data_IF_729961803053
#
_entry.id   IF_729961803053
#
_cell.length_a   1.000
_cell.length_b   1.000
_cell.length_c   1.000
_cell.angle_alpha   90.00
_cell.angle_beta   90.00
_cell.angle_gamma   90.00
#
_symmetry.space_group_name_H-M   'P 1'
#
loop_
_entity.id
_entity.type
_entity.pdbx_description
1 polymer ?
#
# COMPACT_ATOMS: atom_id res chain seq x y z
N UNK A 1 22.62 60.03 11.53
CA UNK A 1 22.05 59.10 11.91
C UNK A 1 20.82 58.95 11.46
N UNK A 2 20.91 58.32 10.07
CA UNK A 2 19.47 57.92 9.38
C UNK A 2 19.55 57.02 8.02
N UNK A 3 20.85 56.94 7.69
CA UNK A 3 21.34 55.72 6.79
C UNK A 3 21.74 54.10 7.19
N UNK A 4 21.85 54.13 8.23
CA UNK A 4 22.22 52.48 8.95
C UNK A 4 20.78 52.07 9.21
N UNK A 5 20.00 52.36 9.22
CA UNK A 5 18.62 51.35 9.53
C UNK A 5 17.67 50.70 8.12
N UNK A 6 18.20 51.38 7.04
CA UNK A 6 17.04 50.59 5.84
C UNK A 6 18.52 49.67 5.26
N UNK A 7 19.43 49.54 5.61
CA UNK A 7 20.61 48.30 5.05
C UNK A 7 20.53 46.94 6.03
N UNK A 8 19.97 47.68 6.78
CA UNK A 8 20.17 46.39 8.08
C UNK A 8 18.60 45.49 7.71
N UNK A 9 17.36 46.13 7.15
CA UNK A 9 16.57 45.63 6.88
C UNK A 9 16.55 44.71 5.50
N UNK A 10 16.96 45.50 4.65
CA UNK A 10 17.80 44.89 3.20
C UNK A 10 18.01 43.51 2.94
N UNK A 11 19.28 43.44 4.28
CA UNK A 11 20.08 42.59 4.51
C UNK A 11 19.48 41.22 5.71
N UNK A 12 18.20 41.68 5.97
CA UNK A 12 17.93 40.69 6.85
C UNK A 12 16.86 39.50 5.58
N UNK A 13 16.16 40.21 4.51
CA UNK A 13 15.61 39.68 3.65
C UNK A 13 16.05 38.11 2.77
N UNK A 14 17.28 38.45 2.52
CA UNK A 14 18.29 37.46 2.00
C UNK A 14 18.91 36.58 2.77
N UNK A 15 18.20 35.68 3.84
CA UNK A 15 18.79 35.34 4.43
C UNK A 15 17.29 34.12 5.19
N UNK A 16 16.11 34.33 3.93
CA UNK A 16 15.28 33.02 4.12
C UNK A 16 15.97 32.11 3.23
N UNK A 17 16.49 30.85 4.30
CA UNK A 17 16.69 29.86 3.92
C UNK A 17 15.67 28.95 3.35
N UNK A 18 15.08 29.34 1.86
CA UNK A 18 14.43 28.76 0.68
C UNK A 18 14.29 27.65 1.13
N UNK A 19 13.65 26.49 1.60
CA UNK A 19 13.18 25.54 1.65
C UNK A 19 12.75 24.89 0.19
N UNK A 20 13.74 24.20 -0.33
CA UNK A 20 13.57 23.58 -1.74
C UNK A 20 12.83 22.27 -1.81
N UNK A 21 11.72 22.22 -1.53
CA UNK A 21 10.82 21.36 -1.98
C UNK A 21 11.23 20.42 -2.78
N UNK A 22 11.76 19.35 -2.09
CA UNK A 22 11.94 18.38 -2.81
C UNK A 22 11.05 17.07 -3.33
N UNK A 23 11.16 16.52 -4.38
CA UNK A 23 10.06 15.59 -5.05
C UNK A 23 10.99 14.10 -4.69
N UNK A 24 10.06 13.65 -3.45
CA UNK A 24 10.89 12.57 -3.44
C UNK A 24 10.09 11.25 -4.19
N UNK A 25 10.01 10.14 -4.53
CA UNK A 25 9.87 9.19 -5.64
C UNK A 25 9.87 7.50 -4.76
N UNK A 26 9.25 7.05 -3.95
CA UNK A 26 9.42 5.77 -3.66
C UNK A 26 8.49 4.80 -4.29
N UNK A 27 9.67 3.76 -5.29
CA UNK A 27 8.30 2.24 -5.58
C UNK A 27 7.43 2.11 -4.69
N UNK A 28 6.46 1.37 -5.28
CA UNK A 28 5.10 1.10 -4.49
C UNK A 28 4.87 -0.62 -5.45
N UNK A 29 5.35 -1.55 -5.27
CA UNK A 29 4.51 -2.95 -5.95
C UNK A 29 3.30 -2.91 -5.32
N UNK A 30 2.40 -3.36 -5.84
CA UNK A 30 1.28 -4.09 -6.31
C UNK A 30 0.65 -5.18 -6.66
N UNK A 31 0.57 -5.65 -5.23
CA UNK A 31 0.22 -7.47 -5.47
C UNK A 31 -1.00 -7.62 -6.59
N UNK A 32 -0.92 -8.49 -7.84
CA UNK A 32 -2.04 -9.22 -8.30
C UNK A 32 -3.21 -9.28 -7.37
N UNK A 33 -3.20 -10.02 -6.42
CA UNK A 33 -3.93 -10.45 -5.49
C UNK A 33 -4.80 -9.38 -4.79
N UNK A 34 -4.43 -8.20 -5.06
CA UNK A 34 -4.33 -6.88 -4.07
C UNK A 34 -5.82 -6.69 -5.26
N UNK A 35 -5.11 -6.44 -7.03
CA UNK A 35 -5.77 -5.55 -8.08
C UNK A 35 -7.25 -6.97 -8.44
N UNK A 36 -6.85 -8.06 -7.95
CA UNK A 36 -7.86 -9.04 -8.64
C UNK A 36 -9.22 -8.68 -7.35
N UNK A 37 -8.74 -8.11 -6.18
CA UNK A 37 -9.82 -7.99 -4.50
C UNK A 37 -10.56 -7.05 -5.65
N UNK A 38 -9.89 -5.93 -6.20
CA UNK A 38 -10.58 -4.88 -6.36
C UNK A 38 -11.68 -5.13 -7.30
N UNK A 39 -11.04 -5.64 -8.42
CA UNK A 39 -11.67 -6.64 -9.60
C UNK A 39 -13.39 -7.07 -9.13
N UNK A 40 -13.06 -7.80 -8.18
CA UNK A 40 -13.95 -8.75 -7.82
C UNK A 40 -15.06 -7.70 -7.25
N UNK A 41 -14.60 -6.64 -6.23
CA UNK A 41 -16.01 -6.42 -5.62
C UNK A 41 -16.20 -5.10 -6.61
N UNK A 42 -15.54 -4.60 -7.43
CA UNK A 42 -16.51 -3.93 -8.39
C UNK A 42 -16.87 -4.30 -9.78
N UNK A 43 -16.70 -5.35 -10.00
CA UNK A 43 -17.32 -5.93 -11.46
C UNK A 43 -18.10 -7.39 -11.10
N UNK A 44 -18.09 -8.42 -10.37
CA UNK A 44 -18.45 -9.64 -9.96
C UNK A 44 -19.01 -9.50 -8.99
N UNK A 45 -20.36 -8.66 -8.35
CA UNK A 45 -21.07 -8.57 -7.27
C UNK A 45 -22.24 -9.50 -8.00
N UNK A 46 -22.54 -10.72 -8.95
CA UNK A 46 -23.55 -11.36 -9.11
C UNK A 46 -23.15 -12.82 -8.22
N UNK A 47 -24.21 -13.27 -8.23
CA UNK A 47 -24.52 -14.73 -7.73
C UNK A 47 -23.16 -15.35 -7.95
N UNK A 48 -22.61 -16.21 -6.79
CA UNK A 48 -21.49 -17.13 -7.11
C UNK A 48 -20.30 -16.24 -7.56
N UNK A 49 -19.78 -14.64 -7.00
CA UNK A 49 -18.82 -13.96 -7.60
C UNK A 49 -18.94 -14.28 -8.96
N UNK A 50 -19.84 -13.94 -10.07
CA UNK A 50 -19.81 -13.67 -10.90
C UNK A 50 -20.49 -12.25 -12.08
N UNK A 51 -19.86 -11.79 -13.11
CA UNK A 51 -19.70 -10.58 -13.46
C UNK A 51 -20.60 -10.50 -14.94
N UNK A 52 -21.68 -10.42 -14.88
CA UNK A 52 -22.56 -10.44 -16.20
C UNK A 52 -22.25 -9.24 -17.16
N UNK A 53 -21.67 -9.30 -17.93
CA UNK A 53 -20.83 -8.19 -18.46
C UNK A 53 -22.08 -7.26 -19.57
N UNK A 54 -22.49 -8.68 -20.14
CA UNK A 54 -23.72 -7.90 -21.59
C UNK A 54 -24.68 -9.18 -21.07
N UNK A 55 -26.06 -8.75 -21.68
CA UNK A 55 -27.24 -9.13 -22.02
C UNK A 55 -28.39 -8.50 -22.76
N UNK A 56 -28.64 -9.59 -23.68
CA UNK A 56 -29.26 -8.57 -24.29
C UNK A 56 -30.81 -8.43 -24.38
N UNK A 57 -31.53 -7.02 -24.47
CA UNK A 57 -33.16 -6.79 -24.25
C UNK A 57 -34.08 -7.94 -24.28
N UNK A 58 -33.85 -9.20 -25.38
CA UNK A 58 -34.47 -10.34 -25.59
C UNK A 58 -33.84 -10.99 -25.02
N UNK A 59 -33.18 -11.60 -24.02
CA UNK A 59 -33.27 -12.91 -23.45
C UNK A 59 -32.27 -13.77 -23.61
N UNK A 60 -31.55 -13.62 -25.52
CA UNK A 60 -31.37 -14.78 -26.16
C UNK A 60 -29.85 -14.88 -26.17
N UNK A 61 -29.28 -13.48 -25.70
CA UNK A 61 -28.03 -13.19 -25.44
C UNK A 61 -26.92 -13.12 -24.15
N UNK A 62 -26.29 -13.36 -23.97
CA UNK A 62 -25.29 -12.83 -22.46
C UNK A 62 -23.94 -13.78 -22.57
N UNK A 63 -23.29 -12.68 -21.80
CA UNK A 63 -21.64 -13.09 -21.03
C UNK A 63 -21.89 -12.79 -19.88
N UNK A 64 -21.64 -14.15 -18.99
CA UNK A 64 -20.90 -14.00 -17.82
C UNK A 64 -19.66 -14.48 -17.43
N UNK A 65 -19.05 -13.40 -16.40
CA UNK A 65 -17.37 -14.29 -16.38
C UNK A 65 -17.54 -14.56 -14.79
N UNK A 66 -16.54 -15.44 -14.59
CA UNK A 66 -16.50 -15.68 -13.20
C UNK A 66 -15.33 -16.33 -13.04
N UNK A 67 -14.41 -16.17 -11.78
CA UNK A 67 -12.88 -16.74 -11.18
C UNK A 67 -12.32 -16.25 -12.10
N UNK A 68 -11.63 -14.96 -11.53
CA UNK A 68 -10.81 -14.09 -12.51
C UNK A 68 -9.46 -14.28 -11.92
N UNK A 69 -8.56 -14.70 -12.60
CA UNK A 69 -7.23 -15.03 -12.07
C UNK A 69 -6.11 -13.83 -12.90
N UNK A 70 -5.35 -13.48 -12.21
CA UNK A 70 -4.63 -12.15 -12.67
C UNK A 70 -3.19 -12.81 -12.28
N UNK A 71 -1.84 -12.30 -13.70
CA UNK A 71 -0.88 -12.29 -13.77
C UNK A 71 -0.34 -11.24 -14.38
N UNK A 72 1.30 -11.49 -14.43
CA UNK A 72 1.93 -10.22 -15.11
C UNK A 72 2.50 -11.00 -16.26
N UNK A 73 2.46 -10.40 -17.39
CA UNK A 73 3.32 -11.25 -18.66
C UNK A 73 3.89 -9.82 -19.92
N UNK A 74 4.73 -10.15 -20.41
CA UNK A 74 5.26 -8.86 -21.50
C UNK A 74 4.64 -7.52 -21.04
N UNK A 75 5.03 -6.68 -19.74
CA UNK A 75 4.70 -5.88 -19.72
C UNK A 75 3.31 -5.17 -19.35
N UNK A 76 2.40 -6.71 -19.33
CA UNK A 76 0.56 -6.42 -19.43
C UNK A 76 0.67 -6.70 -17.97
N UNK A 77 -0.85 -6.68 -18.21
CA UNK A 77 -1.68 -7.56 -17.28
C UNK A 77 -2.54 -8.53 -17.54
N UNK A 78 -2.29 -10.22 -17.05
CA UNK A 78 -3.57 -11.12 -18.03
C UNK A 78 -4.06 -11.48 -17.10
N UNK A 79 -5.60 -11.33 -17.51
CA UNK A 79 -7.04 -11.58 -16.63
C UNK A 79 -7.66 -12.62 -17.58
N UNK A 80 -7.15 -14.17 -16.86
CA UNK A 80 -8.24 -15.05 -17.45
C UNK A 80 -9.52 -15.11 -16.23
N UNK A 81 -10.54 -15.50 -17.07
CA UNK A 81 -12.21 -15.68 -17.07
C UNK A 81 -12.58 -16.65 -17.36
N UNK A 82 -13.12 -17.74 -16.14
CA UNK A 82 -13.69 -18.55 -16.49
C UNK A 82 -15.43 -18.17 -17.58
N UNK A 83 -15.81 -18.40 -18.64
CA UNK A 83 -16.73 -17.32 -19.13
C UNK A 83 -17.95 -19.10 -19.78
N UNK A 84 -19.14 -18.29 -19.78
CA UNK A 84 -20.33 -18.59 -19.92
C UNK A 84 -21.31 -17.81 -20.81
N UNK A 85 -21.33 -17.97 -22.09
CA UNK A 85 -22.03 -16.71 -23.21
C UNK A 85 -22.83 -17.46 -23.93
N UNK A 86 -23.65 -16.90 -24.41
CA UNK A 86 -24.56 -17.48 -25.60
C UNK A 86 -24.51 -15.96 -26.45
N UNK A 87 -24.44 -16.23 -27.56
CA UNK A 87 -25.43 -15.48 -28.78
C UNK A 87 -26.24 -15.94 -29.67
N UNK A 88 -27.73 -15.00 -29.63
CA UNK A 88 -28.31 -15.77 -30.50
C UNK A 88 -29.79 -14.47 -31.23
N UNK A 89 -29.99 -14.38 -31.85
CA UNK A 89 -31.08 -13.56 -32.25
C UNK A 89 -32.53 -14.18 -32.50
N UNK A 90 -33.75 -13.25 -31.59
CA UNK A 90 -34.95 -13.37 -31.80
C UNK A 90 -35.42 -13.70 -33.40
N UNK A 91 -36.20 -14.82 -33.64
CA UNK A 91 -36.69 -15.31 -34.45
C UNK A 91 -38.19 -16.08 -34.62
N UNK A 92 -39.47 -15.79 -35.03
CA UNK A 92 -40.74 -16.11 -35.12
C UNK A 92 -40.63 -16.87 -33.28
N UNK A 93 -40.55 -15.61 -32.73
CA UNK A 93 -40.86 -15.40 -31.07
C UNK A 93 -39.59 -16.93 -30.23
N UNK A 94 -39.27 -17.26 -31.00
CA UNK A 94 -37.45 -18.07 -29.95
C UNK A 94 -36.35 -17.53 -30.37
N UNK A 95 -35.65 -18.13 -29.23
CA UNK A 95 -34.35 -17.65 -29.40
C UNK A 95 -33.26 -18.97 -30.49
N UNK A 96 -32.84 -18.41 -31.51
CA UNK A 96 -32.15 -19.43 -32.26
C UNK A 96 -30.68 -18.74 -31.78
N UNK A 97 -29.98 -20.12 -31.33
CA UNK A 97 -28.70 -19.95 -30.76
C UNK A 97 -27.63 -19.87 -31.89
N UNK A 98 -26.87 -18.70 -32.22
CA UNK A 98 -25.48 -18.39 -33.07
C UNK A 98 -24.66 -19.06 -32.51
N UNK A 99 -24.22 -18.73 -31.12
CA UNK A 99 -22.63 -19.16 -30.65
C UNK A 99 -23.09 -19.72 -29.24
N UNK A 100 -22.60 -21.01 -29.05
CA UNK A 100 -22.62 -21.17 -27.32
C UNK A 100 -21.31 -21.06 -27.05
N UNK A 101 -20.88 -20.79 -26.10
CA UNK A 101 -19.29 -20.58 -25.41
C UNK A 101 -18.95 -20.90 -24.25
N UNK A 102 -18.52 -22.08 -23.88
CA UNK A 102 -18.11 -22.16 -22.54
C UNK A 102 -16.48 -22.52 -22.29
N UNK A 103 -15.83 -21.63 -21.51
CA UNK A 103 -14.35 -21.86 -22.26
C UNK A 103 -13.02 -20.69 -21.01
N UNK A 104 -12.50 -19.97 -21.39
CA UNK A 104 -11.57 -18.85 -20.58
C UNK A 104 -11.68 -18.12 -22.11
N UNK A 105 -11.66 -16.93 -21.14
CA UNK A 105 -11.94 -15.74 -21.43
C UNK A 105 -10.70 -14.91 -21.10
N UNK A 106 -9.50 -15.02 -21.67
CA UNK A 106 -8.33 -13.99 -21.75
C UNK A 106 -8.42 -12.78 -22.33
N UNK A 107 -7.68 -11.54 -21.35
CA UNK A 107 -7.47 -10.31 -21.83
C UNK A 107 -6.22 -9.49 -21.18
N UNK A 108 -5.39 -9.37 -22.49
CA UNK A 108 -4.28 -8.87 -22.08
C UNK A 108 -4.99 -7.08 -21.91
N UNK A 109 -4.27 -6.16 -20.72
CA UNK A 109 -4.47 -5.17 -20.51
C UNK A 109 -3.30 -4.72 -19.97
N UNK A 110 -2.89 -3.46 -20.54
CA UNK A 110 -1.44 -1.93 -20.31
C UNK A 110 -2.20 -1.37 -19.46
N UNK A 111 -1.58 -1.49 -17.76
CA UNK A 111 -2.18 -0.64 -17.03
C UNK A 111 -1.84 0.58 -17.15
N UNK A 112 -2.34 1.91 -16.89
CA UNK A 112 -2.31 3.70 -16.91
C UNK A 112 -2.29 4.35 -16.37
N UNK A 113 -1.59 5.15 -16.11
CA UNK A 113 -2.22 6.53 -15.08
C UNK A 113 -2.85 7.25 -16.13
N UNK A 114 -4.07 8.01 -15.24
CA UNK A 114 -5.06 8.87 -15.68
C UNK A 114 -3.44 10.70 -15.47
N UNK A 115 -4.48 11.49 -16.30
CA UNK A 115 -3.17 12.96 -16.48
C UNK A 115 -3.21 13.16 -14.76
N UNK A 116 -3.90 12.87 -13.78
CA UNK A 116 -3.43 13.28 -12.69
C UNK A 116 -2.86 12.72 -11.43
N UNK A 117 -2.22 11.34 -12.06
CA UNK A 117 -1.56 10.37 -11.25
C UNK A 117 -2.57 9.42 -10.27
N UNK A 118 -4.03 9.96 -10.54
CA UNK A 118 -4.81 9.29 -9.21
C UNK A 118 -5.60 8.24 -9.36
N UNK A 119 -5.53 7.87 -10.61
CA UNK A 119 -6.24 6.98 -11.46
C UNK A 119 -5.89 5.62 -12.16
N UNK A 120 -5.71 4.46 -11.10
CA UNK A 120 -4.89 3.45 -12.00
C UNK A 120 -6.13 2.68 -13.10
N UNK A 121 -5.73 2.78 -14.28
CA UNK A 121 -7.05 2.18 -15.20
C UNK A 121 -6.15 1.14 -16.31
N UNK A 122 -7.09 0.26 -16.72
CA UNK A 122 -6.62 -1.18 -17.69
C UNK A 122 -7.23 -1.80 -18.51
N UNK A 123 -6.58 -0.33 -19.65
CA UNK A 123 -7.21 -0.83 -20.79
C UNK A 123 -7.08 -2.07 -21.33
N UNK A 124 -8.11 -2.94 -22.34
CA UNK A 124 -7.90 -4.23 -22.83
C UNK A 124 -7.08 -3.66 -24.35
N UNK A 125 -6.32 -4.30 -24.27
CA UNK A 125 -4.94 -4.53 -25.37
C UNK A 125 -5.14 -5.59 -26.48
N UNK A 126 -5.87 -6.49 -25.86
CA UNK A 126 -6.10 -7.80 -26.68
C UNK A 126 -6.87 -9.00 -25.92
N UNK A 127 -8.35 -9.75 -26.59
CA UNK A 127 -8.60 -10.49 -26.47
C UNK A 127 -8.61 -11.65 -27.04
N UNK A 128 -8.49 -13.25 -26.10
CA UNK A 128 -8.57 -14.40 -26.83
C UNK A 128 -9.83 -15.06 -26.16
N UNK A 129 -9.98 -16.17 -26.86
CA UNK A 129 -11.31 -16.38 -26.63
C UNK A 129 -10.44 -18.62 -26.82
N UNK A 130 -10.80 -19.22 -25.53
CA UNK A 130 -10.12 -20.51 -25.62
C UNK A 130 -11.63 -21.53 -25.21
N UNK A 131 -11.45 -22.65 -25.63
CA UNK A 131 -12.45 -23.86 -25.19
C UNK A 131 -12.34 -24.41 -23.48
N UNK A 132 -12.80 -25.36 -23.14
CA UNK A 132 -13.13 -25.81 -21.82
C UNK A 132 -11.40 -26.40 -22.00
N UNK A 133 -10.83 -26.85 -23.24
CA UNK A 133 -9.57 -27.69 -22.89
C UNK A 133 -8.62 -26.53 -22.76
N UNK A 134 -8.36 -25.69 -23.27
CA UNK A 134 -7.50 -24.51 -23.81
C UNK A 134 -7.13 -24.39 -24.62
N UNK A 135 -7.65 -24.92 -25.59
CA UNK A 135 -7.50 -24.50 -27.14
C UNK A 135 -8.06 -23.25 -27.21
N UNK A 136 -7.54 -22.25 -28.57
CA UNK A 136 -7.76 -21.20 -29.10
C UNK A 136 -8.99 -21.23 -29.59
N UNK A 137 -10.36 -20.79 -29.62
CA UNK A 137 -11.37 -20.74 -30.53
C UNK A 137 -10.97 -19.48 -31.60
N UNK A 138 -10.83 -19.96 -32.75
CA UNK A 138 -10.83 -18.75 -34.10
C UNK A 138 -12.04 -18.56 -34.75
N UNK A 139 -12.97 -18.15 -34.30
CA UNK A 139 -13.65 -17.45 -35.02
C UNK A 139 -14.41 -16.22 -34.83
N UNK A 140 -14.12 -15.40 -35.82
CA UNK A 140 -13.93 -14.39 -36.75
C UNK A 140 -15.30 -13.35 -35.56
N UNK A 141 -16.61 -14.00 -35.57
CA UNK A 141 -17.57 -13.34 -34.89
C UNK A 141 -17.82 -12.74 -33.58
N UNK A 142 -17.40 -14.20 -33.18
CA UNK A 142 -17.13 -13.91 -31.52
C UNK A 142 -15.67 -12.77 -30.77
N UNK A 143 -14.59 -13.01 -32.11
CA UNK A 143 -13.64 -12.12 -31.40
C UNK A 143 -14.07 -10.38 -32.10
N UNK A 144 -15.08 -9.97 -32.73
CA UNK A 144 -15.57 -8.79 -32.94
C UNK A 144 -16.67 -8.38 -32.09
N UNK A 145 -17.12 -9.44 -31.20
CA UNK A 145 -18.28 -9.61 -30.21
C UNK A 145 -17.39 -9.06 -28.94
N UNK A 146 -16.51 -10.02 -28.45
CA UNK A 146 -15.28 -9.96 -27.05
C UNK A 146 -15.09 -8.22 -27.77
N UNK A 147 -14.35 -7.49 -28.55
CA UNK A 147 -13.84 -6.32 -28.76
C UNK A 147 -14.99 -5.22 -28.33
N UNK A 148 -16.35 -6.03 -29.21
CA UNK A 148 -16.95 -4.53 -28.95
C UNK A 148 -17.74 -4.53 -27.50
N UNK A 149 -17.91 -5.70 -26.96
CA UNK A 149 -18.68 -5.85 -25.34
C UNK A 149 -17.72 -6.30 -24.29
N UNK A 150 -16.84 -6.76 -24.31
CA UNK A 150 -15.88 -7.22 -23.04
C UNK A 150 -15.03 -6.38 -22.88
N UNK A 151 -14.52 -5.85 -23.73
CA UNK A 151 -13.46 -4.83 -23.89
C UNK A 151 -13.55 -3.29 -23.16
N UNK A 152 -14.74 -2.68 -23.51
CA UNK A 152 -15.61 -1.67 -23.23
C UNK A 152 -15.56 -2.08 -21.30
N UNK A 153 -16.23 -2.83 -20.84
CA UNK A 153 -16.83 -3.32 -19.79
C UNK A 153 -15.56 -3.94 -18.88
N UNK A 154 -14.98 -4.60 -19.53
CA UNK A 154 -13.47 -4.51 -18.46
C UNK A 154 -12.81 -2.95 -18.24
N UNK A 155 -12.91 -2.47 -19.30
CA UNK A 155 -12.23 -1.16 -19.26
C UNK A 155 -12.75 0.17 -18.14
N UNK A 156 -13.91 -0.11 -17.30
CA UNK A 156 -14.31 0.20 -16.58
C UNK A 156 -13.94 -0.16 -15.01
N UNK A 157 -12.62 -1.34 -14.91
CA UNK A 157 -12.49 -1.51 -14.22
C UNK A 157 -11.17 -0.05 -13.94
N UNK A 158 -11.25 0.26 -12.50
CA UNK A 158 -10.53 1.49 -12.02
C UNK A 158 -10.06 0.93 -10.72
N UNK A 159 -9.03 1.71 -9.88
CA UNK A 159 -8.30 1.78 -9.12
C UNK A 159 -8.33 3.43 -8.30
N UNK A 160 -8.95 4.12 -7.71
CA UNK A 160 -8.86 5.19 -7.14
C UNK A 160 -7.34 5.20 -6.14
N UNK A 161 -6.93 5.88 -6.70
CA UNK A 161 -5.39 5.81 -5.52
C UNK A 161 -5.76 7.18 -4.53
N UNK A 162 -6.57 8.27 -4.54
CA UNK A 162 -7.04 8.94 -3.71
C UNK A 162 -7.40 8.57 -1.97
N UNK A 163 -8.13 7.46 -2.59
CA UNK A 163 -9.48 7.36 -0.87
C UNK A 163 -8.57 7.02 0.05
N UNK A 164 -7.45 6.70 0.17
CA UNK A 164 -6.31 6.56 1.35
C UNK A 164 -5.55 7.97 1.95
N UNK A 165 -6.02 9.34 1.69
CA UNK A 165 -5.24 10.12 1.59
C UNK A 165 -5.57 10.92 2.90
N UNK A 166 -6.63 10.75 3.27
CA UNK A 166 -7.85 11.74 4.12
C UNK A 166 -7.19 10.58 5.67
N UNK A 167 -7.21 9.29 5.44
CA UNK A 167 -6.93 8.11 5.87
C UNK A 167 -4.98 8.41 6.78
N UNK A 168 -4.68 8.83 5.78
CA UNK A 168 -3.33 8.63 6.14
C UNK A 168 -2.83 10.09 6.78
N UNK A 169 -3.70 11.62 6.98
CA UNK A 169 -3.34 12.21 7.31
C UNK A 169 -3.85 12.26 9.08
N UNK A 170 -5.30 11.72 9.32
CA UNK A 170 -6.14 11.48 10.46
C UNK A 170 -4.67 10.48 10.90
N UNK A 171 -4.08 9.54 10.81
CA UNK A 171 -3.40 8.89 11.20
C UNK A 171 -2.40 8.67 11.64
N UNK A 172 -1.14 10.44 10.78
CA UNK A 172 -0.07 10.65 11.20
C UNK A 172 -0.41 11.93 12.12
N UNK A 173 -1.47 12.68 11.54
CA UNK A 173 -1.36 13.85 12.42
C UNK A 173 -1.33 14.17 14.03
N UNK A 174 -1.77 13.09 14.61
CA UNK A 174 -1.37 12.88 16.31
C UNK A 174 -0.04 12.84 17.15
N UNK A 175 0.69 12.40 16.18
CA UNK A 175 2.37 12.37 15.86
C UNK A 175 3.21 13.11 15.52
N UNK A 176 2.74 14.20 14.64
CA UNK A 176 3.70 15.22 13.77
C UNK A 176 3.33 16.50 14.91
N UNK A 177 4.49 17.11 14.73
CA UNK A 177 4.67 18.38 15.81
C UNK A 177 3.91 19.56 15.71
N UNK A 178 2.93 20.26 16.57
CA UNK A 178 1.95 20.69 15.79
C UNK A 178 2.31 21.49 14.52
N UNK A 179 3.69 22.65 14.62
CA UNK A 179 4.20 23.33 13.98
C UNK A 179 4.45 22.55 12.54
N UNK A 180 4.69 21.13 12.18
CA UNK A 180 4.16 20.79 11.39
C UNK A 180 3.26 20.32 10.19
N UNK A 181 2.45 20.18 10.85
CA UNK A 181 0.53 19.98 10.90
C UNK A 181 0.30 20.27 9.30
N UNK A 182 0.68 21.53 9.20
CA UNK A 182 0.84 22.01 7.70
C UNK A 182 1.35 21.57 6.52
N UNK A 183 2.64 21.42 7.23
CA UNK A 183 3.64 20.54 5.93
C UNK A 183 3.41 19.07 5.58
N UNK A 184 2.63 18.42 6.96
CA UNK A 184 1.88 17.06 6.96
C UNK A 184 0.91 16.75 5.75
N UNK A 185 -0.38 17.75 5.95
CA UNK A 185 -1.05 18.22 5.05
C UNK A 185 -0.65 18.03 3.39
N UNK A 186 -0.14 19.18 2.90
CA UNK A 186 1.08 19.71 2.32
C UNK A 186 1.78 18.62 1.16
N UNK A 187 2.19 17.48 2.18
CA UNK A 187 2.86 16.84 1.40
C UNK A 187 2.18 15.37 1.23
N UNK A 188 1.43 15.53 1.77
CA UNK A 188 -0.05 13.98 1.53
C UNK A 188 -0.83 14.37 0.05
N UNK A 189 -1.42 16.09 0.46
CA UNK A 189 -1.82 16.79 -0.68
C UNK A 189 -1.41 16.38 -1.82
N UNK A 190 0.11 16.87 -2.23
CA UNK A 190 1.16 16.41 -3.19
C UNK A 190 1.35 15.33 -4.01
N UNK A 191 0.83 13.99 -2.98
CA UNK A 191 1.09 12.69 -3.00
C UNK A 191 0.17 12.57 -5.32
N UNK A 192 1.13 11.68 -5.89
CA UNK A 192 0.86 11.25 -7.09
C UNK A 192 1.78 10.46 -7.43
N UNK A 193 0.73 9.54 -8.16
CA UNK A 193 2.04 8.55 -9.21
C UNK A 193 2.46 9.28 -10.19
N UNK A 194 3.74 8.64 -10.58
CA UNK A 194 4.45 9.33 -11.42
C UNK A 194 4.97 8.18 -12.74
N UNK A 195 4.47 7.04 -12.08
CA UNK A 195 4.89 5.75 -13.20
C UNK A 195 3.88 4.72 -12.64
N UNK A 196 3.70 4.00 -13.98
CA UNK A 196 3.69 2.69 -13.73
C UNK A 196 4.09 1.23 -14.67
N UNK A 197 4.34 -0.11 -13.94
CA UNK A 197 4.81 -0.93 -15.08
C UNK A 197 4.39 -2.42 -14.49
N UNK A 198 4.10 -3.18 -14.99
CA UNK A 198 3.54 -4.59 -14.88
C UNK A 198 4.94 -5.10 -14.88
N UNK A 199 4.83 -5.99 -14.18
CA UNK A 199 5.80 -7.29 -14.25
C UNK A 199 5.55 -8.32 -13.60
N UNK A 200 6.16 -9.71 -13.74
CA UNK A 200 5.64 -10.72 -13.53
C UNK A 200 4.83 -11.32 -12.44
N UNK A 201 5.52 -10.61 -11.51
CA UNK A 201 4.75 -10.91 -9.92
C UNK A 201 4.19 -9.68 -9.45
N UNK A 202 4.15 -8.69 -9.94
CA UNK A 202 3.18 -7.10 -9.14
C UNK A 202 3.29 -6.19 -10.44
N UNK A 203 2.19 -5.16 -10.28
CA UNK A 203 2.59 -3.86 -10.86
C UNK A 203 2.92 -2.89 -9.99
N UNK A 204 4.65 -2.11 -10.30
CA UNK A 204 5.50 -1.38 -10.01
C UNK A 204 4.80 0.18 -10.12
N UNK A 205 4.28 0.57 -8.69
CA UNK A 205 4.14 2.26 -9.32
C UNK A 205 5.28 3.04 -8.74
N UNK A 206 5.54 4.13 -9.22
CA UNK A 206 5.98 5.10 -8.66
C UNK A 206 5.50 6.47 -7.81
N UNK A 207 5.73 6.65 -6.88
CA UNK A 207 4.61 7.23 -5.61
C UNK A 207 5.65 8.71 -5.33
N UNK A 208 5.47 9.38 -6.20
CA UNK A 208 5.87 10.94 -6.32
C UNK A 208 5.06 12.16 -4.93
N UNK A 209 5.89 13.00 -3.99
CA UNK A 209 5.04 13.76 -3.50
C UNK A 209 6.30 14.50 -3.05
N UNK A 210 5.98 16.42 -2.51
CA UNK A 210 6.75 17.36 -2.02
C UNK A 210 6.84 17.32 -0.95
N UNK A 211 8.40 17.17 -0.29
CA UNK A 211 8.65 16.96 1.20
C UNK A 211 9.52 18.75 1.16
N UNK A 212 9.14 19.76 2.29
CA UNK A 212 9.47 20.78 2.29
C UNK A 212 10.50 19.86 3.50
N UNK A 213 11.71 19.93 2.91
CA UNK A 213 12.54 19.03 3.76
C UNK A 213 13.16 20.33 4.41
N UNK A 214 13.38 20.75 6.10
CA UNK A 214 13.42 21.00 6.86
C UNK A 214 14.86 19.90 6.70
N UNK A 215 15.75 20.86 6.80
CA UNK A 215 17.31 19.94 7.65
C UNK A 215 16.89 19.60 8.79
N UNK A 216 16.98 17.91 8.70
CA UNK A 216 16.56 17.55 9.76
C UNK A 216 17.15 18.16 11.06
N UNK A 217 16.65 18.37 11.92
CA UNK A 217 17.24 19.47 13.41
C UNK A 217 18.36 18.24 13.69
N UNK A 218 19.52 18.73 13.28
CA UNK A 218 20.66 17.30 13.57
C UNK A 218 21.29 17.61 14.97
N UNK A 219 20.34 18.49 15.77
CA UNK A 219 20.43 18.20 17.19
C UNK A 219 19.63 16.79 17.71
N UNK A 220 20.68 15.97 18.31
CA UNK A 220 19.92 14.78 18.95
C UNK A 220 19.38 15.26 20.08
N UNK A 221 17.79 14.71 20.19
CA UNK A 221 17.74 14.83 21.20
C UNK A 221 17.75 14.17 22.39
N UNK A 222 18.79 14.38 23.68
CA UNK A 222 19.09 14.07 24.58
C UNK A 222 18.15 12.89 25.20
N UNK A 223 19.74 12.49 26.03
CA UNK A 223 19.26 10.98 26.39
C UNK A 223 17.88 11.28 27.63
N UNK A 224 17.00 10.40 28.17
CA UNK A 224 16.25 10.61 28.83
C UNK A 224 16.50 10.86 30.56
N UNK A 225 16.09 11.60 31.39
CA UNK A 225 16.57 11.65 32.35
C UNK A 225 15.29 10.12 33.09
N UNK A 226 16.06 10.36 34.42
CA UNK A 226 15.35 9.03 35.19
C UNK A 226 14.07 9.32 35.16
N UNK A 227 13.28 10.50 35.47
CA UNK A 227 11.88 10.46 35.64
C UNK A 227 11.05 10.65 34.20
N UNK A 228 12.06 10.64 33.00
CA UNK A 228 11.18 10.14 31.71
C UNK A 228 11.38 8.90 31.69
N UNK A 229 12.93 8.26 32.16
CA UNK A 229 12.80 6.95 31.82
C UNK A 229 11.81 5.97 32.25
N UNK A 230 11.28 6.63 33.78
CA UNK A 230 10.37 5.78 34.67
C UNK A 230 9.28 5.93 34.12
N UNK A 231 8.84 7.03 33.22
CA UNK A 231 7.28 7.51 33.28
C UNK A 231 7.14 6.10 31.71
N UNK A 232 8.15 6.25 30.53
CA UNK A 232 8.47 5.47 29.28
C UNK A 232 8.54 3.78 29.89
N UNK A 233 9.17 3.51 31.10
CA UNK A 233 9.03 2.07 31.70
C UNK A 233 7.45 1.50 31.69
N UNK A 234 6.81 2.12 32.44
CA UNK A 234 4.80 2.36 32.49
C UNK A 234 4.34 2.18 31.69
N UNK A 235 4.63 2.95 30.47
CA UNK A 235 4.06 2.88 29.27
C UNK A 235 4.50 1.71 28.24
N UNK A 236 5.47 1.26 28.60
CA UNK A 236 6.36 0.15 28.28
C UNK A 236 5.68 -1.17 28.49
N UNK A 237 5.96 -1.29 29.85
CA UNK A 237 5.28 -2.40 31.13
C UNK A 237 4.12 -2.72 30.09
N UNK A 238 3.09 -1.58 29.99
CA UNK A 238 1.36 -1.86 29.68
C UNK A 238 1.51 -2.34 28.52
N UNK A 239 2.23 -1.96 27.01
CA UNK A 239 2.68 -2.61 26.03
C UNK A 239 2.99 -3.62 25.57
N UNK A 240 4.14 -4.09 26.66
CA UNK A 240 4.86 -5.83 26.28
C UNK A 240 3.63 -6.56 26.56
N UNK A 241 2.86 -5.79 28.13
CA UNK A 241 1.65 -7.58 28.54
C UNK A 241 0.86 -7.23 27.92
N UNK A 242 -0.01 -6.44 27.05
CA UNK A 242 -1.00 -6.35 26.03
C UNK A 242 -0.19 -7.41 24.87
N UNK A 243 1.07 -7.14 24.17
CA UNK A 243 1.40 -7.54 23.25
C UNK A 243 1.54 -9.22 23.74
N UNK A 244 2.40 -9.24 24.99
CA UNK A 244 2.46 -10.67 24.99
C UNK A 244 1.48 -11.52 25.41
N UNK A 245 0.35 -11.39 25.61
CA UNK A 245 -1.07 -11.63 25.82
C UNK A 245 -1.51 -12.06 24.80
N UNK A 246 -1.39 -11.16 23.60
CA UNK A 246 -1.93 -11.28 22.18
C UNK A 246 -1.55 -12.39 21.38
N UNK A 247 0.10 -12.34 21.81
CA UNK A 247 1.19 -13.67 21.03
C UNK A 247 0.50 -15.21 21.64
N UNK A 248 0.27 -15.30 23.11
CA UNK A 248 -0.05 -15.97 23.91
C UNK A 248 -1.18 -16.79 23.37
N UNK A 249 -2.53 -15.74 23.10
CA UNK A 249 -3.82 -15.94 22.68
C UNK A 249 -3.70 -16.22 21.06
N UNK A 250 -3.09 -16.09 20.13
CA UNK A 250 -2.89 -16.51 18.63
C UNK A 250 -3.10 -17.81 18.56
N UNK A 251 -3.96 -18.15 17.10
CA UNK A 251 -4.19 -19.64 17.27
C UNK A 251 -3.17 -19.86 15.98
N UNK A 252 -1.82 -20.13 16.48
CA UNK A 252 -0.51 -20.09 16.00
C UNK A 252 -0.19 -21.29 15.76
N UNK A 253 -1.06 -22.61 14.63
CA UNK A 253 -0.76 -23.52 14.47
C UNK A 253 -0.08 -24.16 13.26
N UNK A 254 -0.06 -25.67 12.89
CA UNK A 254 0.42 -25.91 11.64
C UNK A 254 2.32 -25.04 11.60
N UNK A 255 2.47 -24.68 9.87
CA UNK A 255 3.73 -24.13 9.91
C UNK A 255 3.71 -22.72 10.93
N UNK A 256 3.00 -22.56 11.76
CA UNK A 256 3.29 -20.84 12.61
C UNK A 256 3.39 -21.74 13.77
N UNK A 257 3.53 -22.89 14.04
CA UNK A 257 3.63 -23.38 15.23
C UNK A 257 4.76 -22.63 16.22
N UNK A 258 5.88 -22.62 15.40
CA UNK A 258 7.29 -22.17 16.12
C UNK A 258 7.44 -20.68 16.00
N UNK A 259 6.09 -20.10 15.73
CA UNK A 259 6.22 -18.32 15.48
C UNK A 259 6.03 -17.84 16.67
N UNK A 260 5.72 -18.39 17.62
CA UNK A 260 5.40 -18.02 18.95
C UNK A 260 6.53 -17.74 19.94
N UNK A 261 7.62 -18.18 20.05
CA UNK A 261 8.47 -18.24 20.49
C UNK A 261 9.70 -17.04 19.52
N UNK A 262 9.17 -17.13 18.28
CA UNK A 262 10.12 -15.98 17.37
C UNK A 262 9.38 -14.64 17.55
N UNK A 263 8.06 -14.20 18.06
CA UNK A 263 7.43 -13.06 18.25
C UNK A 263 7.56 -12.47 19.70
N UNK A 264 7.60 -13.65 20.65
CA UNK A 264 8.46 -13.06 21.58
C UNK A 264 9.50 -12.74 22.42
N UNK A 265 10.31 -13.82 21.31
CA UNK A 265 11.63 -13.41 21.38
C UNK A 265 11.60 -11.50 20.69
N UNK A 266 11.13 -11.48 20.08
CA UNK A 266 11.15 -9.76 18.79
C UNK A 266 11.32 -8.95 20.14
N UNK A 267 9.86 -9.03 20.58
CA UNK A 267 9.25 -8.28 21.56
C UNK A 267 10.39 -8.49 22.46
N UNK A 268 10.64 -8.99 23.24
CA UNK A 268 12.08 -8.69 24.24
C UNK A 268 13.03 -8.15 23.41
N UNK A 269 13.95 -8.52 22.76
CA UNK A 269 14.80 -7.87 22.23
C UNK A 269 14.45 -5.94 21.74
N UNK A 270 13.09 -5.82 21.14
CA UNK A 270 12.71 -4.52 21.43
C UNK A 270 12.95 -3.60 22.47
N UNK A 271 12.62 -4.23 23.68
CA UNK A 271 12.57 -3.59 24.97
C UNK A 271 13.97 -3.10 25.54
N UNK A 272 15.26 -4.13 25.44
CA UNK A 272 16.75 -3.83 25.44
C UNK A 272 16.83 -2.76 24.55
N UNK A 273 16.69 -2.89 23.24
CA UNK A 273 17.39 -1.69 21.94
C UNK A 273 16.88 -0.38 22.64
N UNK A 274 15.21 -0.42 23.18
CA UNK A 274 14.99 0.73 23.07
C UNK A 274 15.41 1.34 24.30
N UNK A 275 15.57 0.96 25.64
CA UNK A 275 16.18 1.18 26.67
C UNK A 275 17.98 1.81 26.28
N UNK A 276 18.46 1.13 25.90
CA UNK A 276 19.63 1.32 25.09
C UNK A 276 19.63 2.85 24.07
N UNK A 277 18.91 2.89 23.23
CA UNK A 277 18.49 4.02 22.71
C UNK A 277 17.71 5.36 23.35
N UNK A 278 17.18 4.77 24.38
CA UNK A 278 16.50 6.29 25.13
C UNK A 278 18.10 6.50 26.12
N UNK A 279 18.30 5.60 26.59
CA UNK A 279 19.58 6.32 27.70
C UNK A 279 21.54 6.62 27.58
N UNK A 280 21.42 6.14 26.67
CA UNK A 280 22.88 6.14 25.53
C UNK A 280 23.21 7.01 23.97
N UNK A 281 23.79 8.15 24.12
CA UNK A 281 24.51 8.96 22.90
C UNK A 281 25.05 7.63 21.67
N UNK A 282 24.51 7.40 20.68
CA UNK A 282 25.50 6.37 20.16
C UNK A 282 26.27 7.05 18.60
N UNK A 283 26.87 7.18 18.12
CA UNK A 283 27.42 6.96 17.03
C UNK A 283 26.31 6.67 15.51
N UNK A 284 26.56 8.06 14.47
CA UNK A 284 26.07 7.39 13.26
C UNK A 284 26.62 6.01 12.88
N UNK A 285 25.54 5.09 12.70
CA UNK A 285 25.75 3.98 12.39
C UNK A 285 25.69 2.77 13.24
N UNK A 286 25.93 2.99 14.71
CA UNK A 286 25.58 1.92 15.81
C UNK A 286 24.39 2.15 16.62
N UNK A 287 23.35 2.87 15.97
CA UNK A 287 21.88 2.59 16.80
C UNK A 287 21.38 1.57 17.09
N UNK A 288 21.47 1.81 18.06
CA UNK A 288 20.60 0.07 18.89
C UNK A 288 19.47 -0.11 18.49
N UNK A 289 18.34 0.69 18.19
CA UNK A 289 17.00 0.76 17.92
C UNK A 289 17.04 0.52 15.84
N UNK A 290 17.82 0.95 15.25
CA UNK A 290 17.93 0.83 14.12
C UNK A 290 18.94 -0.30 13.85
N UNK A 291 19.59 -0.81 14.42
CA UNK A 291 20.14 -2.23 14.52
C UNK A 291 18.55 -3.31 14.66
N UNK A 292 18.52 -3.24 15.85
CA UNK A 292 17.47 -4.29 16.49
C UNK A 292 15.87 -4.18 15.06
N UNK A 293 15.59 -3.05 14.48
CA UNK A 293 14.49 -2.92 13.50
C UNK A 293 14.67 -3.75 12.47
N UNK A 294 16.39 -3.65 12.09
CA UNK A 294 16.66 -4.33 10.64
C UNK A 294 17.01 -5.89 11.40
N UNK A 295 17.48 -6.41 12.14
CA UNK A 295 17.36 -7.86 12.47
C UNK A 295 16.24 -8.41 12.65
N UNK A 296 15.39 -7.51 13.05
CA UNK A 296 14.08 -8.38 13.46
C UNK A 296 12.81 -8.27 12.22
N UNK A 297 13.16 -7.31 11.58
CA UNK A 297 12.69 -7.08 10.11
C UNK A 297 13.13 -8.81 9.42
N UNK A 298 14.07 -9.66 9.38
CA UNK A 298 15.35 -10.71 8.82
C UNK A 298 13.75 -11.80 9.34
N UNK A 299 13.58 -11.77 10.94
CA UNK A 299 12.57 -12.59 11.41
C UNK A 299 11.54 -12.43 11.07
N UNK A 300 11.05 -11.77 11.27
CA UNK A 300 9.54 -11.09 11.01
C UNK A 300 8.37 -11.37 9.78
N UNK A 301 9.08 -11.21 8.48
CA UNK A 301 8.96 -10.89 7.56
C UNK A 301 8.72 -12.42 6.81
N UNK A 302 9.59 -13.48 7.09
CA UNK A 302 9.17 -14.74 6.20
C UNK A 302 7.10 -14.75 7.15
N UNK A 303 7.25 -14.84 8.77
CA UNK A 303 6.01 -15.19 9.13
C UNK A 303 5.11 -14.63 8.90
N UNK A 304 5.25 -13.15 8.65
CA UNK A 304 3.97 -12.29 8.00
C UNK A 304 3.92 -13.12 6.68
N UNK A 305 4.82 -13.42 5.78
CA UNK A 305 4.56 -13.97 4.74
C UNK A 305 3.67 -14.80 4.22
N UNK A 306 4.12 -16.05 5.30
CA UNK A 306 3.27 -17.09 5.99
C UNK A 306 2.10 -16.85 6.03
N UNK A 307 1.53 -16.12 7.38
CA UNK A 307 0.30 -15.32 7.44
C UNK A 307 -0.71 -15.14 6.70
N UNK A 308 -0.10 -14.00 5.71
CA UNK A 308 -0.42 -13.77 4.49
C UNK A 308 -1.01 -14.76 3.51
N UNK A 309 -0.59 -16.39 2.88
CA UNK A 309 -1.26 -17.25 2.52
C UNK A 309 -2.05 -18.03 3.33
N UNK A 310 -2.25 -17.60 4.60
CA UNK A 310 -3.39 -18.63 4.99
C UNK A 310 -4.40 -17.70 5.43
N UNK A 311 -4.62 -16.14 5.41
CA UNK A 311 -5.32 -15.38 5.22
C UNK A 311 -6.58 -15.05 3.86
N UNK A 312 -7.63 -15.49 3.75
CA UNK A 312 -8.15 -14.78 2.55
C UNK A 312 -8.62 -13.73 2.96
N UNK A 313 -8.86 -13.52 1.44
CA UNK A 313 -9.26 -11.64 0.97
C UNK A 313 -8.84 -10.55 1.21
N UNK A 314 -8.40 -9.62 2.06
CA UNK A 314 -8.19 -8.56 2.37
C UNK A 314 -7.40 -8.45 3.27
N UNK A 315 -7.42 -9.68 4.40
CA UNK A 315 -6.71 -9.46 5.47
C UNK A 315 -5.12 -9.85 4.95
N UNK A 316 -4.87 -10.85 4.50
CA UNK A 316 -3.99 -11.68 3.65
C UNK A 316 -3.14 -10.63 2.98
N UNK A 317 -3.61 -9.91 2.05
CA UNK A 317 -3.00 -8.65 1.59
C UNK A 317 -2.49 -7.80 2.20
N UNK A 318 -3.49 -7.17 3.67
CA UNK A 318 -2.61 -6.11 4.55
C UNK A 318 -1.31 -6.50 4.68
N UNK A 319 -0.94 -7.64 5.18
CA UNK A 319 -0.12 -8.35 5.70
C UNK A 319 1.40 -7.67 4.30
N UNK A 320 0.77 -8.21 3.09
CA UNK A 320 1.29 -8.18 1.85
C UNK A 320 1.89 -7.09 1.40
N UNK A 321 1.14 -6.08 1.90
CA UNK A 321 1.03 -4.87 1.37
C UNK A 321 2.36 -3.66 3.08
N UNK A 322 1.82 -3.82 4.19
CA UNK A 322 2.99 -4.03 5.17
C UNK A 322 4.41 -4.89 4.55
N UNK A 323 4.15 -5.70 4.46
CA UNK A 323 5.95 -6.62 4.16
C UNK A 323 6.54 -5.88 2.84
N UNK A 324 5.57 -5.26 1.88
CA UNK A 324 6.66 -4.87 0.55
C UNK A 324 6.74 -3.15 1.04
N UNK A 325 6.40 -2.73 2.06
CA UNK A 325 6.49 -1.17 2.46
C UNK A 325 7.31 -1.15 3.29
N UNK A 326 7.40 -2.12 4.30
CA UNK A 326 8.82 -1.85 5.15
C UNK A 326 10.11 -3.03 4.14
N UNK A 327 9.82 -3.65 2.93
CA UNK A 327 11.34 -4.44 2.39
C UNK A 327 11.51 -2.37 1.46
N UNK A 328 10.65 -1.86 1.77
CA UNK A 328 11.38 -0.18 1.30
C UNK A 328 11.68 0.51 2.72
N UNK A 329 11.76 -0.21 3.59
CA UNK A 329 12.43 1.00 4.70
C UNK A 329 13.44 1.75 4.64
N UNK A 330 14.40 1.83 3.86
CA UNK A 330 15.23 2.75 4.06
C UNK A 330 14.54 4.23 3.26
N UNK A 331 13.79 3.70 2.19
CA UNK A 331 12.68 4.75 1.49
C UNK A 331 11.91 5.04 2.38
N UNK A 332 11.40 4.71 3.22
CA UNK A 332 10.57 5.18 4.14
C UNK A 332 10.93 5.71 5.41
N UNK A 333 12.28 5.98 5.63
CA UNK A 333 12.63 6.65 6.38
C UNK A 333 13.62 8.07 6.29
N UNK A 334 13.51 7.98 4.63
CA UNK A 334 14.08 9.54 4.03
C UNK A 334 12.91 10.44 3.65
N UNK A 335 11.46 9.30 3.55
CA UNK A 335 10.13 10.26 3.82
C UNK A 335 9.88 10.69 5.18
N UNK A 336 9.80 9.97 6.62
CA UNK A 336 9.56 9.96 7.35
C UNK A 336 10.26 10.85 8.38
N UNK A 337 11.75 11.12 7.99
CA UNK A 337 12.59 11.62 8.76
C UNK A 337 12.24 13.58 8.93
N UNK A 338 11.97 13.94 7.63
CA UNK A 338 11.49 15.82 7.53
C UNK A 338 10.67 15.96 8.69
N UNK A 339 9.82 14.95 9.07
CA UNK A 339 8.73 15.00 9.98
C UNK A 339 8.86 14.68 11.27
N UNK A 340 9.87 14.82 11.56
CA UNK A 340 10.45 13.85 12.94
C UNK A 340 10.43 12.51 13.15
N UNK A 341 9.71 11.71 11.98
CA UNK A 341 9.41 9.86 12.18
C UNK A 341 10.56 9.36 11.13
N UNK A 342 11.77 9.26 12.13
CA UNK A 342 13.15 8.78 11.83
C UNK A 342 13.00 7.38 12.66
N UNK A 343 13.53 6.30 11.87
CA UNK A 343 13.65 5.29 12.49
C UNK A 343 15.60 4.82 13.23
N UNK A 344 15.11 5.72 14.76
CA UNK A 344 16.74 6.13 15.27
C UNK A 344 16.66 6.22 16.75
N UNK A 345 17.61 6.23 17.44
CA UNK A 345 17.13 6.14 18.94
C UNK A 345 17.10 7.70 19.02
N UNK A 346 17.14 8.36 18.02
CA UNK A 346 17.10 10.10 18.09
C UNK A 346 15.48 10.37 18.05
N UNK A 347 14.80 9.41 16.68
CA UNK A 347 13.94 9.52 16.73
C UNK A 347 12.62 8.71 17.66
N UNK A 348 13.26 7.74 18.51
CA UNK A 348 12.41 7.06 19.79
C UNK A 348 12.69 8.32 20.96
N UNK A 349 13.15 8.57 21.03
CA UNK A 349 13.11 10.04 22.13
C UNK A 349 12.24 11.15 21.80
N UNK A 350 12.56 11.58 20.50
CA UNK A 350 11.27 12.26 20.62
C UNK A 350 9.73 11.79 20.53
N UNK A 351 9.77 10.81 19.81
CA UNK A 351 8.48 10.25 19.79
C UNK A 351 7.64 9.90 21.36
N UNK A 352 8.71 9.07 22.20
CA UNK A 352 8.13 8.92 23.23
C UNK A 352 8.14 9.99 23.90
N UNK A 353 9.23 11.12 23.92
CA UNK A 353 8.13 12.79 24.65
C UNK A 353 6.73 12.63 24.25
N UNK A 354 7.17 12.91 22.79
CA UNK A 354 5.31 13.05 22.53
C UNK A 354 3.83 12.69 23.15
N UNK A 355 4.79 11.03 23.07
CA UNK A 355 3.45 10.19 23.73
C UNK A 355 2.92 10.63 25.51
N UNK A 356 4.12 10.50 25.80
CA UNK A 356 4.22 10.94 27.45
C UNK A 356 3.70 12.18 27.50
N UNK A 357 3.79 13.25 27.02
CA UNK A 357 3.13 14.38 27.08
C UNK A 357 1.97 14.58 27.19
N UNK A 358 1.24 13.65 25.61
CA UNK A 358 0.23 13.48 25.52
C UNK A 358 -0.99 12.54 26.60
N UNK A 359 -0.40 11.69 27.07
CA UNK A 359 -0.90 10.67 28.30
C UNK A 359 -0.85 11.68 29.16
N UNK A 360 -0.28 12.51 29.58
CA UNK A 360 -0.33 13.74 30.45
C UNK A 360 -0.96 14.52 30.59
N UNK A 361 -1.69 15.01 29.31
CA UNK A 361 -2.81 15.82 28.96
C UNK A 361 -3.98 15.69 28.82
N UNK A 362 -4.58 13.90 28.95
CA UNK A 362 -5.47 13.28 29.13
C UNK A 362 -6.05 13.15 30.04
N UNK A 363 -5.16 12.90 30.99
CA UNK A 363 -5.08 13.01 32.43
C UNK A 363 -5.68 14.44 32.79
#
# INVERSE_FOLDING_TARGET
MSLLRPLLISASLLLSTTGFAREIDVPVPMDYRLIRNVLVTQLFTGEGQTARLWKDGKDCSFLDLSNPQITGVDGQVKIDNNVHAQFGAKMGGKCMTLVKWKGILETLQKPTLDKTGNVLSFPVTNTSAFDSNGQQLNINQLQELLQKVVAPKLAEFKIDLNESRDDIVKTLLPYVPAEDSEQLHDSVNSLRFNSVKADAKNIMLNLGFNANVKAANIQPAATFSDSELQQWQAVWQEWQASLDKAITQAPLEGDLANSRDTLLSVLHKAGAAFEQGLTTDHAEGSDPVRAFINESWDELAPLLRTVSKQLPGAEGLRYLTLIAATDLMYELESIGSPFGLEISANGLRKIARSYISHKAGQS
#
